data_IF_413172493691
#
_entry.id   IF_413172493691
#
_cell.length_a   1.000
_cell.length_b   1.000
_cell.length_c   1.000
_cell.angle_alpha   90.00
_cell.angle_beta   90.00
_cell.angle_gamma   90.00
#
_symmetry.space_group_name_H-M   'P 1'
#
loop_
_entity.id
_entity.type
_entity.pdbx_description
1 polymer ?
#
# COMPACT_ATOMS: atom_id res chain seq x y z
N UNK A 1 -26.42 37.44 -32.73
CA UNK A 1 -25.92 36.13 -32.57
C UNK A 1 -25.14 36.13 -31.23
N UNK A 2 -25.67 35.65 -30.20
CA UNK A 2 -25.21 35.86 -29.01
C UNK A 2 -23.47 35.19 -28.45
N UNK A 3 -22.82 35.56 -28.26
CA UNK A 3 -21.31 34.89 -28.07
C UNK A 3 -21.50 34.73 -26.26
N UNK A 4 -22.10 33.35 -26.00
CA UNK A 4 -21.72 33.20 -24.25
C UNK A 4 -20.38 33.18 -23.88
N UNK A 5 -20.65 33.64 -22.65
CA UNK A 5 -19.57 33.95 -21.83
C UNK A 5 -19.49 32.28 -21.20
N UNK A 6 -17.86 32.05 -21.35
CA UNK A 6 -18.09 30.95 -20.34
C UNK A 6 -17.39 31.14 -18.94
N UNK A 7 -18.28 30.91 -17.87
CA UNK A 7 -17.78 31.43 -16.86
C UNK A 7 -17.33 30.01 -15.60
N UNK A 8 -15.90 30.47 -15.23
CA UNK A 8 -14.99 29.63 -15.12
C UNK A 8 -15.99 29.54 -13.46
N UNK A 9 -16.61 28.28 -13.08
CA UNK A 9 -16.45 28.32 -11.78
C UNK A 9 -15.79 27.33 -11.33
N UNK A 10 -14.70 27.55 -10.14
CA UNK A 10 -13.87 27.28 -9.11
C UNK A 10 -14.38 26.44 -8.34
N UNK A 11 -15.00 24.98 -8.68
CA UNK A 11 -15.53 23.48 -8.20
C UNK A 11 -13.83 23.40 -6.96
N UNK A 12 -14.20 23.18 -5.62
CA UNK A 12 -13.75 23.16 -4.77
C UNK A 12 -12.98 21.53 -4.55
N UNK A 13 -11.99 20.99 -5.09
CA UNK A 13 -11.66 19.59 -4.66
C UNK A 13 -12.16 18.75 -3.59
N UNK A 14 -13.23 18.33 -4.14
CA UNK A 14 -13.65 17.64 -3.24
C UNK A 14 -13.42 16.01 -3.38
N UNK A 15 -11.99 15.26 -1.95
CA UNK A 15 -11.61 14.30 -1.62
C UNK A 15 -12.82 13.49 -1.92
N UNK A 16 -13.08 12.98 -3.15
CA UNK A 16 -14.25 11.97 -3.27
C UNK A 16 -13.45 10.43 -3.46
N UNK A 17 -13.12 9.49 -2.28
CA UNK A 17 -12.51 8.46 -2.39
C UNK A 17 -12.19 7.89 -1.05
N UNK A 18 -12.79 8.10 0.20
CA UNK A 18 -12.76 7.40 1.25
C UNK A 18 -14.21 6.38 1.48
N UNK A 19 -12.76 5.07 1.11
CA UNK A 19 -14.19 3.35 1.69
C UNK A 19 -14.02 3.82 2.99
N UNK A 20 -15.14 3.66 3.52
CA UNK A 20 -16.20 3.56 4.77
C UNK A 20 -15.56 1.85 5.17
N UNK A 21 -15.30 1.88 5.78
CA UNK A 21 -14.97 0.08 7.04
C UNK A 21 -15.97 -1.19 6.80
N UNK A 22 -17.35 -0.41 6.99
CA UNK A 22 -18.29 -1.26 6.97
C UNK A 22 -19.13 -1.90 5.67
N UNK A 23 -18.38 -2.27 4.48
CA UNK A 23 -19.41 -3.35 4.24
C UNK A 23 -18.27 -4.52 3.55
N UNK A 24 -18.72 -5.46 3.21
CA UNK A 24 -17.96 -7.25 2.62
C UNK A 24 -18.30 -6.83 1.41
N UNK A 25 -17.22 -6.14 0.69
CA UNK A 25 -17.30 -6.42 -0.70
C UNK A 25 -16.52 -7.23 -1.14
N UNK A 26 -17.06 -8.40 -1.47
CA UNK A 26 -16.02 -9.04 -2.67
C UNK A 26 -14.99 -8.27 -3.28
N UNK A 27 -14.18 -8.70 -3.20
CA UNK A 27 -12.79 -8.51 -3.56
C UNK A 27 -12.86 -8.71 -5.34
N UNK A 28 -13.03 -8.20 -6.18
CA UNK A 28 -13.37 -8.09 -7.74
C UNK A 28 -12.52 -7.31 -8.08
N UNK A 29 -11.48 -7.71 -8.22
CA UNK A 29 -9.87 -7.69 -9.13
C UNK A 29 -9.87 -6.55 -10.54
N UNK A 30 -11.14 -6.05 -11.12
CA UNK A 30 -11.84 -5.10 -12.19
C UNK A 30 -11.74 -3.98 -11.94
N UNK A 31 -11.22 -3.43 -10.49
CA UNK A 31 -11.71 -2.01 -10.07
C UNK A 31 -10.96 -0.97 -10.17
N UNK A 32 -9.75 -1.16 -10.75
CA UNK A 32 -8.30 -0.55 -11.54
C UNK A 32 -8.18 -0.89 -13.00
N UNK A 33 -8.14 0.52 -13.59
CA UNK A 33 -7.70 -0.13 -15.25
C UNK A 33 -5.89 -0.22 -14.95
N UNK A 34 -5.50 -0.17 -14.33
CA UNK A 34 -3.68 -0.54 -14.14
C UNK A 34 -3.54 -2.31 -14.40
N UNK A 35 -3.18 -2.69 -15.21
CA UNK A 35 -3.36 -3.99 -15.68
C UNK A 35 -1.33 -4.64 -15.02
N UNK A 36 -0.95 -4.94 -14.72
CA UNK A 36 0.45 -5.61 -14.09
C UNK A 36 0.65 -7.41 -15.31
N UNK A 37 1.54 -7.63 -15.78
CA UNK A 37 2.25 -8.56 -16.40
C UNK A 37 3.39 -8.66 -16.10
N UNK A 38 4.10 -9.94 -15.28
CA UNK A 38 5.36 -10.22 -14.31
C UNK A 38 5.61 -11.54 -15.04
N UNK A 39 6.89 -11.45 -15.67
CA UNK A 39 7.73 -12.72 -16.48
C UNK A 39 8.67 -12.38 -16.43
N UNK A 40 9.61 -13.60 -16.05
CA UNK A 40 10.99 -14.19 -15.92
C UNK A 40 11.27 -14.26 -17.55
N UNK A 41 10.67 -14.50 -18.47
CA UNK A 41 10.53 -14.59 -20.06
C UNK A 41 10.41 -13.19 -20.66
N UNK A 42 9.77 -11.71 -20.14
CA UNK A 42 9.22 -10.80 -20.46
C UNK A 42 9.58 -10.33 -22.21
N UNK A 43 10.89 -10.56 -22.03
CA UNK A 43 11.22 -10.17 -23.46
C UNK A 43 10.79 -11.25 -24.52
N UNK A 44 10.19 -12.36 -24.78
CA UNK A 44 10.29 -13.35 -25.61
C UNK A 44 8.21 -13.30 -25.41
N UNK A 45 7.73 -13.01 -24.25
CA UNK A 45 6.37 -13.00 -24.21
C UNK A 45 5.10 -12.43 -24.31
N UNK A 46 6.13 -10.64 -23.94
CA UNK A 46 5.72 -9.14 -23.95
C UNK A 46 4.56 -8.95 -25.55
N UNK A 47 5.25 -9.36 -26.37
CA UNK A 47 4.95 -8.89 -27.43
C UNK A 47 3.61 -10.00 -27.88
N UNK A 48 3.79 -10.99 -27.66
CA UNK A 48 2.16 -11.72 -27.90
C UNK A 48 1.27 -11.62 -26.89
N UNK A 49 1.81 -11.22 -25.48
CA UNK A 49 0.27 -10.73 -24.30
C UNK A 49 0.09 -8.96 -24.94
N UNK A 50 0.99 -8.56 -25.34
CA UNK A 50 0.26 -7.63 -25.87
C UNK A 50 -0.72 -7.53 -26.70
N UNK A 51 -0.28 -8.16 -27.86
CA UNK A 51 -1.13 -7.95 -29.12
C UNK A 51 -2.39 -8.39 -28.57
N UNK A 52 -2.24 -9.71 -27.95
CA UNK A 52 -3.38 -10.17 -27.17
C UNK A 52 -4.62 -9.18 -26.26
N UNK A 53 -3.98 -8.66 -25.13
CA UNK A 53 -4.60 -7.70 -24.52
C UNK A 53 -5.15 -6.28 -25.48
N UNK A 54 -4.16 -5.47 -26.28
CA UNK A 54 -4.84 -4.56 -27.59
C UNK A 54 -5.98 -5.09 -28.15
N UNK A 55 -5.76 -6.10 -28.92
CA UNK A 55 -6.96 -7.26 -29.26
C UNK A 55 -8.35 -7.05 -28.35
N UNK A 56 -8.31 -7.89 -26.82
CA UNK A 56 -9.24 -7.76 -26.41
C UNK A 56 -9.94 -6.55 -25.94
N UNK A 57 -9.01 -5.07 -25.44
CA UNK A 57 -9.34 -4.45 -25.16
C UNK A 57 -9.88 -3.02 -26.03
N UNK A 58 -9.38 -3.47 -27.81
CA UNK A 58 -10.00 -2.99 -28.47
C UNK A 58 -11.68 -3.36 -28.62
N UNK A 59 -11.46 -4.69 -28.60
CA UNK A 59 -13.32 -5.73 -28.99
C UNK A 59 -14.10 -4.69 -27.52
N UNK A 60 -13.46 -4.49 -26.42
CA UNK A 60 -14.01 -4.28 -25.48
C UNK A 60 -14.64 -2.15 -25.43
N UNK A 61 -13.96 -1.69 -26.28
CA UNK A 61 -13.53 -0.18 -26.38
C UNK A 61 -12.97 0.19 -25.94
N UNK A 62 -11.63 -0.14 -25.24
CA UNK A 62 -10.71 0.46 -24.34
C UNK A 62 -9.62 0.62 -25.20
N UNK A 63 -9.23 1.70 -25.22
CA UNK A 63 -7.39 2.04 -25.51
C UNK A 63 -6.28 2.24 -23.97
N UNK A 64 -5.40 1.11 -25.13
CA UNK A 64 -4.20 1.28 -24.24
C UNK A 64 -3.27 2.66 -24.44
N UNK A 65 -2.83 3.44 -23.70
CA UNK A 65 -2.35 4.62 -23.28
C UNK A 65 -0.97 4.22 -23.14
N UNK A 66 -0.41 4.26 -24.39
CA UNK A 66 1.08 3.86 -24.60
C UNK A 66 2.29 4.65 -23.95
N UNK A 67 1.83 5.84 -23.57
CA UNK A 67 2.85 7.04 -22.88
C UNK A 67 2.56 7.01 -21.24
N UNK A 68 2.08 5.24 -21.04
CA UNK A 68 2.06 5.16 -19.63
C UNK A 68 2.47 3.97 -18.82
N UNK A 69 3.14 2.99 -20.75
CA UNK A 69 3.48 1.81 -20.19
C UNK A 69 4.94 1.71 -19.86
N UNK A 70 5.14 1.53 -18.88
CA UNK A 70 6.34 1.58 -17.49
C UNK A 70 7.37 0.26 -17.76
N UNK A 71 8.10 -0.21 -17.99
CA UNK A 71 8.86 -1.24 -17.57
C UNK A 71 9.76 -1.18 -16.29
N UNK A 72 9.02 -2.24 -15.28
CA UNK A 72 9.98 -2.26 -13.85
C UNK A 72 10.68 -3.66 -13.88
N UNK A 73 12.01 -3.50 -13.41
CA UNK A 73 12.91 -4.18 -13.33
C UNK A 73 13.04 -4.98 -12.12
N UNK A 74 12.51 -5.77 -11.69
CA UNK A 74 12.78 -6.47 -10.52
C UNK A 74 14.64 -6.85 -10.23
N UNK A 75 14.90 -6.31 -9.32
CA UNK A 75 16.72 -7.23 -9.13
C UNK A 75 17.38 -7.91 -10.50
N UNK A 76 16.99 -7.23 -11.47
CA UNK A 76 17.97 -7.48 -12.84
C UNK A 76 19.21 -6.01 -13.05
N UNK A 77 20.37 -6.50 -13.09
CA UNK A 77 21.60 -5.69 -13.25
C UNK A 77 21.55 -5.15 -14.73
N UNK A 78 20.47 -5.61 -15.75
CA UNK A 78 20.94 -5.61 -17.03
C UNK A 78 19.89 -4.33 -17.68
N UNK A 79 20.85 -3.24 -18.07
CA UNK A 79 20.80 -2.25 -19.05
C UNK A 79 19.91 -2.16 -20.38
N UNK A 80 19.26 -3.70 -20.56
CA UNK A 80 19.30 -3.80 -21.46
C UNK A 80 17.73 -3.01 -22.15
N UNK A 81 17.62 -2.11 -23.05
CA UNK A 81 16.38 -1.16 -23.66
C UNK A 81 15.36 -2.66 -23.84
N UNK A 82 14.04 -2.17 -23.45
CA UNK A 82 13.17 -3.14 -24.27
C UNK A 82 12.30 -1.74 -25.56
N UNK A 83 12.29 -2.15 -26.72
CA UNK A 83 11.48 -1.20 -27.57
C UNK A 83 9.93 -1.93 -27.64
N UNK A 84 9.23 -1.13 -27.67
CA UNK A 84 7.95 -1.20 -28.21
C UNK A 84 7.45 -0.77 -29.51
N UNK A 85 6.93 -0.84 -30.30
CA UNK A 85 6.43 -0.76 -32.28
C UNK A 85 7.84 0.02 -32.45
N UNK A 86 9.27 0.23 -32.23
CA UNK A 86 10.68 0.94 -32.06
C UNK A 86 10.56 2.21 -31.04
N UNK A 87 9.89 2.17 -30.98
CA UNK A 87 10.47 3.03 -29.13
C UNK A 87 10.45 2.63 -27.65
N UNK A 88 11.36 3.35 -27.52
CA UNK A 88 12.13 2.21 -26.30
C UNK A 88 11.48 2.96 -24.89
N UNK A 89 10.76 1.53 -24.40
CA UNK A 89 9.66 1.85 -22.94
C UNK A 89 10.83 2.42 -21.71
N UNK A 90 9.90 3.32 -20.80
CA UNK A 90 10.77 4.05 -20.09
C UNK A 90 10.89 2.81 -18.52
N UNK A 91 12.15 2.67 -18.02
CA UNK A 91 12.34 1.85 -17.19
C UNK A 91 12.28 2.66 -15.87
N UNK A 92 11.51 2.10 -14.74
CA UNK A 92 11.19 2.85 -13.74
C UNK A 92 11.66 2.24 -12.62
N UNK A 93 12.39 2.64 -11.38
CA UNK A 93 12.91 2.18 -10.53
C UNK A 93 12.02 1.72 -9.05
N UNK A 94 11.10 2.79 -9.32
CA UNK A 94 9.73 2.21 -8.37
C UNK A 94 8.47 3.03 -8.71
N UNK A 95 7.31 2.10 -8.33
CA UNK A 95 6.34 2.30 -9.02
C UNK A 95 4.97 2.24 -7.84
N UNK A 96 4.40 3.04 -8.00
CA UNK A 96 2.84 2.47 -6.91
C UNK A 96 2.12 2.01 -7.65
N UNK A 97 1.10 0.68 -7.52
CA UNK A 97 0.26 -0.20 -7.43
C UNK A 97 -0.75 -0.37 -6.64
N UNK A 98 -2.04 0.11 -6.34
CA UNK A 98 -2.87 -0.09 -5.57
C UNK A 98 -2.92 0.56 -4.18
N UNK A 99 -2.26 1.65 -4.70
CA UNK A 99 -1.33 2.12 -3.05
C UNK A 99 -0.08 1.64 -2.71
N UNK A 100 0.62 0.81 -2.86
CA UNK A 100 1.75 0.44 -2.16
C UNK A 100 3.13 0.38 -3.51
N UNK A 101 4.37 1.07 -2.70
CA UNK A 101 5.28 1.27 -3.84
C UNK A 101 6.58 -0.01 -3.70
N UNK A 102 6.46 -0.43 -5.02
CA UNK A 102 7.23 -1.31 -5.09
C UNK A 102 8.66 -1.11 -5.41
N UNK A 103 9.40 -0.79 -4.60
CA UNK A 103 10.90 -0.36 -5.03
C UNK A 103 11.61 -1.80 -6.38
N UNK A 104 13.20 -1.75 -6.35
CA UNK A 104 13.63 -2.61 -7.28
C UNK A 104 14.15 -3.30 -6.26
N UNK A 105 14.55 -2.93 -4.77
CA UNK A 105 14.95 -3.94 -4.23
C UNK A 105 13.81 -4.74 -2.86
N UNK A 106 12.76 -4.51 -3.84
CA UNK A 106 11.29 -5.40 -3.08
C UNK A 106 11.56 -4.98 -1.33
N UNK A 107 11.97 -4.32 -0.96
CA UNK A 107 12.29 -3.48 0.14
C UNK A 107 10.43 -3.15 0.55
N UNK A 108 9.92 -3.01 1.99
CA UNK A 108 8.81 -2.66 2.24
C UNK A 108 8.98 -1.15 3.32
N UNK A 109 10.28 -0.80 3.22
CA UNK A 109 10.81 0.68 3.72
C UNK A 109 10.18 2.03 2.56
N UNK A 110 10.20 1.90 1.82
CA UNK A 110 9.23 3.44 0.87
C UNK A 110 7.93 3.00 0.93
N UNK A 111 7.41 1.44 0.76
CA UNK A 111 6.24 1.36 1.58
C UNK A 111 5.47 1.78 2.72
N UNK A 112 6.23 1.39 3.65
CA UNK A 112 5.95 1.62 5.24
C UNK A 112 5.92 3.37 5.42
N UNK A 113 6.97 4.13 4.72
CA UNK A 113 7.40 5.43 5.27
C UNK A 113 6.18 5.97 4.17
N UNK A 114 6.22 5.50 3.14
CA UNK A 114 4.85 6.80 2.07
C UNK A 114 3.58 6.51 3.27
N UNK A 115 3.19 5.16 4.07
CA UNK A 115 2.09 4.93 4.93
C UNK A 115 2.10 5.93 5.95
N UNK A 116 2.80 6.15 6.74
CA UNK A 116 3.52 6.78 7.23
C UNK A 116 3.49 8.54 7.23
N UNK A 117 3.75 8.94 6.09
CA UNK A 117 3.22 10.11 5.53
C UNK A 117 2.13 10.23 5.13
N UNK A 118 0.96 9.54 4.94
CA UNK A 118 -0.26 9.68 4.72
C UNK A 118 -0.80 9.59 6.50
N UNK A 119 -1.03 8.43 6.98
CA UNK A 119 -1.64 8.76 8.32
C UNK A 119 -0.79 9.46 9.09
N UNK A 120 0.60 10.47 9.25
CA UNK A 120 0.80 11.97 9.69
C UNK A 120 -0.38 12.73 9.37
N UNK A 121 -0.56 12.85 8.13
CA UNK A 121 -1.54 14.02 7.16
C UNK A 121 -2.84 13.71 7.83
N UNK A 122 -3.62 12.49 7.72
CA UNK A 122 -5.10 12.14 8.41
C UNK A 122 -4.50 12.47 9.74
N UNK A 123 -3.91 12.18 10.68
CA UNK A 123 -3.65 12.87 12.23
C UNK A 123 -3.54 14.01 12.33
N UNK A 124 -3.02 14.80 11.45
CA UNK A 124 -2.74 16.52 11.56
C UNK A 124 -4.29 17.25 11.29
N UNK A 125 -4.94 16.54 10.29
CA UNK A 125 -6.33 17.07 9.55
C UNK A 125 -7.31 16.86 10.79
N UNK A 126 -7.28 15.68 11.79
CA UNK A 126 -7.76 15.99 13.06
C UNK A 126 -7.46 17.17 14.59
N UNK A 127 -6.33 17.71 14.41
CA UNK A 127 -5.77 18.45 15.05
C UNK A 127 -7.17 18.84 16.38
N UNK A 128 -7.68 18.78 16.32
CA UNK A 128 -8.89 19.91 17.15
C UNK A 128 -9.50 18.52 17.69
N UNK A 129 -9.32 17.66 17.47
CA UNK A 129 -9.97 16.69 18.16
C UNK A 129 -9.03 16.14 19.28
N UNK A 130 -7.69 15.89 18.75
CA UNK A 130 -6.83 15.86 20.28
C UNK A 130 -6.76 17.24 21.18
N UNK A 131 -6.76 18.47 20.51
CA UNK A 131 -6.77 19.69 21.32
C UNK A 131 -7.90 19.62 22.16
N UNK A 132 -9.34 18.99 21.66
CA UNK A 132 -10.09 18.49 22.93
C UNK A 132 -10.30 18.36 24.23
N UNK A 133 -10.36 19.14 25.02
CA UNK A 133 -10.57 18.68 26.67
C UNK A 133 -11.57 17.97 27.16
N UNK A 134 -12.52 18.63 26.21
CA UNK A 134 -14.43 17.56 26.58
C UNK A 134 -14.22 15.86 26.14
N UNK A 135 -13.51 15.80 25.11
CA UNK A 135 -13.39 14.40 24.59
C UNK A 135 -12.28 13.27 25.35
N UNK A 136 -13.21 12.83 25.86
CA UNK A 136 -12.62 11.97 26.50
C UNK A 136 -10.97 10.76 26.13
N UNK A 137 -10.14 10.10 26.58
CA UNK A 137 -9.00 9.65 25.71
C UNK A 137 -9.43 8.38 25.19
N UNK A 138 -10.36 7.85 25.81
CA UNK A 138 -10.99 6.40 25.18
C UNK A 138 -11.42 6.92 23.27
N UNK A 139 -12.20 7.88 23.41
CA UNK A 139 -12.42 8.42 22.22
C UNK A 139 -11.46 8.57 21.31
N UNK A 140 -10.77 9.52 21.70
CA UNK A 140 -9.28 10.00 21.04
C UNK A 140 -8.87 8.39 20.57
N UNK A 141 -8.23 7.86 21.23
CA UNK A 141 -7.76 6.23 21.11
C UNK A 141 -8.45 5.43 19.85
N UNK A 142 -10.15 5.43 19.81
CA UNK A 142 -11.15 5.00 18.99
C UNK A 142 -10.94 5.68 17.30
N UNK A 143 -10.94 6.70 17.68
CA UNK A 143 -10.60 7.94 16.32
C UNK A 143 -9.07 7.33 15.72
N UNK A 144 -8.39 7.52 16.38
CA UNK A 144 -7.02 6.98 16.17
C UNK A 144 -6.85 5.59 15.36
N UNK A 145 -7.39 4.44 15.95
CA UNK A 145 -7.58 3.00 15.73
C UNK A 145 -8.52 3.08 14.17
N UNK A 146 -9.47 4.28 13.98
CA UNK A 146 -10.52 4.36 12.42
C UNK A 146 -10.05 4.75 11.98
N UNK A 147 -9.32 6.00 11.68
CA UNK A 147 -8.64 6.95 10.64
C UNK A 147 -7.29 6.80 10.63
N UNK A 148 -6.44 6.71 11.42
CA UNK A 148 -4.83 6.42 11.79
C UNK A 148 -4.15 5.54 11.38
N UNK A 149 -4.29 4.61 11.98
CA UNK A 149 -4.43 3.30 12.31
C UNK A 149 -4.65 2.38 10.77
N UNK A 150 -5.65 2.75 10.43
CA UNK A 150 -6.41 1.74 9.02
C UNK A 150 -5.51 1.92 7.71
N UNK A 151 -5.13 3.39 7.68
CA UNK A 151 -4.30 4.31 6.65
C UNK A 151 -3.03 3.68 7.02
N UNK A 152 -2.57 3.57 8.09
CA UNK A 152 -0.97 3.49 8.44
C UNK A 152 -0.72 1.92 8.22
N UNK A 153 -1.40 1.31 8.51
CA UNK A 153 -1.50 -0.24 8.23
C UNK A 153 -1.96 -0.90 7.19
N UNK A 154 -2.19 -0.19 6.45
CA UNK A 154 -2.99 -0.84 5.13
C UNK A 154 -1.85 -1.50 4.52
N UNK A 155 -2.19 -2.12 3.65
CA UNK A 155 -0.93 -3.32 3.34
C UNK A 155 -0.29 -3.93 4.03
N UNK A 156 -0.31 -3.77 5.44
CA UNK A 156 1.02 -4.59 5.86
C UNK A 156 0.79 -6.05 6.30
N UNK A 157 -0.61 -6.69 5.37
CA UNK A 157 -0.41 -7.89 5.38
C UNK A 157 1.34 -8.62 4.22
N UNK A 158 1.42 -7.26 3.60
CA UNK A 158 2.55 -8.10 2.24
C UNK A 158 3.78 -7.27 2.51
N UNK A 159 3.79 -6.17 4.03
CA UNK A 159 4.77 -5.84 4.23
C UNK A 159 6.10 -6.62 5.02
N UNK A 160 7.27 -6.90 4.52
CA UNK A 160 8.24 -7.30 6.04
C UNK A 160 8.19 -7.44 6.83
N UNK A 161 7.98 -7.90 8.29
CA UNK A 161 8.23 -7.72 9.33
C UNK A 161 9.50 -7.64 9.57
N UNK A 162 10.47 -6.45 9.24
CA UNK A 162 12.03 -6.36 9.99
C UNK A 162 11.88 -5.88 11.33
N UNK A 163 12.54 -6.20 12.36
CA UNK A 163 12.80 -5.41 13.36
C UNK A 163 13.04 -3.70 13.35
N UNK A 164 13.37 -3.18 12.27
CA UNK A 164 13.63 -1.39 12.17
C UNK A 164 12.42 -1.18 11.50
N UNK A 165 11.22 -2.19 10.79
CA UNK A 165 10.40 -1.59 9.84
C UNK A 165 8.95 -1.68 11.04
N UNK A 166 9.37 -2.67 12.01
CA UNK A 166 8.62 -2.43 13.20
C UNK A 166 8.64 -1.38 13.76
N UNK A 167 9.78 -0.94 14.48
CA UNK A 167 10.62 0.21 14.87
C UNK A 167 10.23 1.24 14.85
N UNK A 168 10.26 1.87 13.42
CA UNK A 168 9.56 2.60 12.61
C UNK A 168 8.03 3.21 12.84
N UNK A 169 7.06 2.05 12.77
CA UNK A 169 5.71 2.20 12.64
C UNK A 169 5.27 2.30 14.23
N UNK A 170 6.03 1.73 14.92
CA UNK A 170 5.97 1.87 16.64
C UNK A 170 6.24 3.00 17.19
N UNK A 171 7.43 3.66 16.63
CA UNK A 171 7.74 5.42 16.92
C UNK A 171 6.59 6.32 16.90
N UNK A 172 5.83 6.09 15.42
CA UNK A 172 4.63 7.33 14.88
C UNK A 172 3.68 6.53 15.59
N UNK A 173 3.09 5.53 15.89
CA UNK A 173 1.96 5.26 17.26
C UNK A 173 2.82 6.08 18.06
N UNK A 174 3.50 5.63 18.75
CA UNK A 174 3.67 6.36 20.16
C UNK A 174 3.80 7.67 20.23
N UNK A 175 4.41 8.46 18.75
CA UNK A 175 3.97 9.56 18.88
C UNK A 175 2.88 10.44 19.02
N UNK A 176 1.66 9.55 18.10
CA UNK A 176 0.26 10.16 18.30
C UNK A 176 -0.27 9.23 19.67
N UNK A 177 0.04 8.61 20.40
CA UNK A 177 -0.67 8.01 21.35
C UNK A 177 -0.08 9.38 22.41
N UNK A 178 1.22 9.88 22.31
CA UNK A 178 1.46 10.32 23.19
C UNK A 178 0.63 12.09 23.15
N UNK A 179 0.54 12.84 21.93
CA UNK A 179 -0.55 13.90 21.49
C UNK A 179 -1.71 13.50 21.90
N UNK A 180 -2.68 12.41 21.86
CA UNK A 180 -4.14 12.96 22.03
C UNK A 180 -4.12 12.59 23.91
N UNK A 181 -2.87 11.90 24.09
CA UNK A 181 -3.02 12.14 26.10
C UNK A 181 -1.92 13.62 26.77
N UNK A 182 -2.13 14.52 25.61
CA UNK A 182 -1.53 15.63 25.76
C UNK A 182 -0.06 15.66 26.60
N UNK A 183 0.50 14.89 26.35
CA UNK A 183 1.85 14.97 26.81
C UNK A 183 3.24 15.24 26.23
N UNK A 184 3.26 16.40 26.81
CA UNK A 184 4.42 17.15 26.26
C UNK A 184 5.94 17.55 27.09
N UNK A 185 6.89 17.84 26.35
CA UNK A 185 7.92 18.29 27.55
C UNK A 185 7.85 19.39 27.84
N UNK A 186 8.34 19.40 29.60
CA UNK A 186 9.42 18.15 29.91
C UNK A 186 8.40 17.19 30.64
N UNK A 187 7.65 16.95 30.57
CA UNK A 187 6.43 15.40 30.96
C UNK A 187 6.96 14.19 29.66
N UNK A 188 7.25 13.40 31.10
CA UNK A 188 8.11 12.04 30.29
C UNK A 188 7.31 10.69 30.98
N UNK A 189 7.13 10.21 30.24
CA UNK A 189 6.46 8.87 30.54
C UNK A 189 6.93 7.67 29.80
N UNK A 190 7.10 5.98 30.28
CA UNK A 190 7.72 5.22 30.17
C UNK A 190 6.63 4.80 28.80
N UNK A 191 7.13 4.11 27.53
CA UNK A 191 5.81 3.11 26.45
C UNK A 191 5.25 2.77 27.55
N UNK A 192 5.66 1.45 28.41
CA UNK A 192 4.70 0.32 28.91
C UNK A 192 3.66 1.66 29.59
N UNK A 193 4.15 2.27 30.43
CA UNK A 193 2.87 3.14 30.92
C UNK A 193 2.07 3.85 29.97
N UNK A 194 2.58 4.57 28.88
CA UNK A 194 1.89 4.77 27.77
C UNK A 194 0.72 3.62 26.58
N UNK A 195 0.97 2.47 26.62
CA UNK A 195 0.09 1.45 26.04
C UNK A 195 -0.85 1.11 27.22
N UNK A 196 -0.23 0.67 28.64
CA UNK A 196 -1.43 0.76 29.47
C UNK A 196 -2.16 1.38 29.52
N UNK A 197 -1.91 3.06 29.73
CA UNK A 197 -2.82 3.91 30.04
C UNK A 197 -4.15 4.19 28.41
N UNK A 198 -3.51 3.66 27.09
CA UNK A 198 -4.69 3.81 26.27
C UNK A 198 -5.10 2.38 25.53
N UNK A 199 -4.34 0.83 26.76
CA UNK A 199 -5.02 -0.10 26.23
C UNK A 199 -4.85 -0.47 25.06
N UNK A 200 -3.25 -0.28 24.29
CA UNK A 200 -2.96 -0.05 22.63
C UNK A 200 -2.11 -1.48 22.97
N UNK A 201 -1.66 -2.47 22.10
CA UNK A 201 -1.74 -3.39 21.90
C UNK A 201 0.31 -2.44 21.06
N UNK A 202 1.53 -3.24 21.02
CA UNK A 202 2.67 -3.05 20.28
C UNK A 202 1.98 -3.26 19.18
N UNK A 203 2.52 -2.58 17.99
CA UNK A 203 2.16 -2.52 16.83
C UNK A 203 2.88 -3.95 15.72
N UNK A 204 3.77 -4.44 16.39
CA UNK A 204 4.11 -5.79 16.12
C UNK A 204 2.89 -6.87 16.01
N UNK A 205 1.82 -6.86 17.17
CA UNK A 205 1.00 -7.53 17.54
C UNK A 205 -0.24 -7.41 16.62
N UNK A 206 -0.87 -5.70 16.16
CA UNK A 206 -1.41 -5.83 15.19
C UNK A 206 -1.26 -5.98 13.87
N UNK A 207 0.53 -6.20 13.65
CA UNK A 207 0.99 -6.34 11.89
C UNK A 207 0.61 -7.87 11.77
N UNK A 208 1.10 -8.72 12.92
CA UNK A 208 0.58 -9.94 12.89
C UNK A 208 -0.82 -10.73 13.05
N UNK A 209 -1.69 -9.53 13.82
CA UNK A 209 -3.33 -9.83 13.78
C UNK A 209 -3.82 -9.51 12.32
N UNK A 210 -3.17 -8.69 11.61
CA UNK A 210 -3.59 -8.52 10.32
C UNK A 210 -3.02 -9.22 9.24
N UNK A 211 -1.55 -10.00 9.35
CA UNK A 211 -1.27 -11.00 8.45
C UNK A 211 -2.15 -12.18 8.61
N UNK A 212 -2.90 -12.88 10.12
CA UNK A 212 -3.45 -13.71 10.19
C UNK A 212 -4.74 -14.16 9.81
N UNK A 213 -5.24 -12.76 9.61
CA UNK A 213 -6.57 -12.51 9.35
C UNK A 213 -6.79 -12.60 7.70
N UNK A 214 -5.63 -12.35 7.14
CA UNK A 214 -5.60 -12.23 5.38
C UNK A 214 -4.82 -13.70 5.10
N UNK A 215 -4.24 -14.31 6.09
CA UNK A 215 -4.41 -16.00 5.70
C UNK A 215 -5.14 -16.68 5.94
N UNK A 216 -5.93 -16.98 7.21
CA UNK A 216 -7.51 -17.39 7.13
C UNK A 216 -8.32 -17.10 5.92
N UNK A 217 -8.35 -15.68 5.95
CA UNK A 217 -8.95 -15.69 4.87
C UNK A 217 -8.53 -16.10 3.71
N UNK A 218 -7.46 -16.37 3.42
CA UNK A 218 -7.38 -16.66 1.95
C UNK A 218 -6.93 -18.85 2.01
N UNK A 219 -6.81 -19.00 2.91
CA UNK A 219 -7.35 -20.57 3.18
C UNK A 219 -8.54 -20.36 3.07
N UNK A 220 -9.50 -20.14 3.84
CA UNK A 220 -11.03 -20.45 3.46
C UNK A 220 -11.04 -20.41 1.73
N UNK A 221 -10.61 -19.33 1.22
CA UNK A 221 -10.99 -20.02 -0.42
C UNK A 221 -10.58 -21.21 -1.22
N UNK A 222 -11.58 -21.52 -2.22
CA UNK A 222 -11.71 -22.91 -2.46
C UNK A 222 -9.84 -23.01 -3.49
N UNK A 223 -9.73 -24.00 -3.40
CA UNK A 223 -8.58 -25.05 -3.92
C UNK A 223 -7.63 -24.29 -4.93
N UNK A 224 -8.74 -23.93 -6.31
CA UNK A 224 -8.41 -23.57 -7.21
C UNK A 224 -8.27 -22.23 -6.98
N UNK A 225 -8.18 -21.06 -6.69
CA UNK A 225 -8.00 -19.93 -6.38
C UNK A 225 -6.65 -19.82 -6.08
N UNK A 226 -5.91 -18.55 -7.19
CA UNK A 226 -4.55 -18.43 -7.27
C UNK A 226 -4.04 -18.03 -6.00
N UNK A 227 -4.55 -17.42 -5.35
CA UNK A 227 -4.44 -16.93 -3.83
C UNK A 227 -3.66 -18.02 -2.87
N UNK A 228 -4.80 -19.20 -3.05
CA UNK A 228 -4.49 -20.01 -2.11
C UNK A 228 -3.40 -20.85 -2.57
N UNK A 229 -3.46 -21.39 -3.27
CA UNK A 229 -2.42 -22.00 -4.39
C UNK A 229 -0.97 -21.29 -4.25
N UNK A 230 -0.56 -19.89 -4.60
CA UNK A 230 0.71 -19.12 -4.27
C UNK A 230 0.94 -19.16 -2.94
N UNK A 231 0.27 -19.29 -1.84
CA UNK A 231 0.23 -19.39 -0.89
C UNK A 231 1.24 -20.67 -0.25
N UNK A 232 0.70 -21.83 -1.34
CA UNK A 232 1.14 -22.99 -0.41
C UNK A 232 2.22 -23.49 -1.76
N UNK A 233 2.72 -22.44 -2.21
CA UNK A 233 3.48 -22.96 -3.63
C UNK A 233 5.01 -22.96 -2.49
N UNK A 234 5.45 -23.92 -3.09
CA UNK A 234 7.04 -24.33 -2.57
C UNK A 234 7.68 -23.80 -3.67
N UNK A 235 8.57 -22.77 -4.12
CA UNK A 235 9.69 -23.06 -5.52
C UNK A 235 10.23 -23.88 -4.99
N UNK A 236 10.83 -25.10 -6.35
CA UNK A 236 12.32 -25.60 -6.35
C UNK A 236 13.31 -25.07 -6.29
N UNK A 237 14.32 -25.23 -5.33
CA UNK A 237 15.35 -24.53 -5.54
C UNK A 237 16.16 -24.28 -3.87
N UNK A 238 17.71 -23.99 -4.09
CA UNK A 238 18.19 -23.32 -2.85
C UNK A 238 18.57 -21.79 -3.33
N UNK A 239 18.41 -21.11 -1.85
CA UNK A 239 18.81 -19.78 -1.86
C UNK A 239 20.39 -19.86 -2.12
N UNK A 240 20.78 -18.90 -3.74
CA UNK A 240 22.49 -18.58 -3.80
C UNK A 240 23.10 -17.82 -2.43
N UNK A 241 23.94 -18.39 -2.62
CA UNK A 241 25.13 -17.47 -1.27
C UNK A 241 25.16 -15.99 -1.93
N UNK A 242 24.85 -15.82 -0.40
CA UNK A 242 25.29 -13.90 -0.67
C UNK A 242 23.77 -13.11 -1.36
N UNK A 243 22.57 -13.66 -1.53
CA UNK A 243 21.42 -13.67 -1.35
C UNK A 243 21.23 -12.85 -0.35
N UNK A 244 20.37 -11.14 -0.67
CA UNK A 244 19.82 -10.72 0.63
C UNK A 244 19.04 -10.88 1.32
N UNK A 245 18.65 -11.19 2.59
CA UNK A 245 17.82 -11.94 3.28
C UNK A 245 16.13 -10.85 3.14
N UNK A 246 16.60 -9.75 2.79
CA UNK A 246 15.14 -9.03 2.17
C UNK A 246 14.50 -9.16 1.52
N UNK A 247 14.41 -10.31 0.74
CA UNK A 247 13.46 -10.42 -0.22
C UNK A 247 12.83 -12.00 -0.14
N UNK A 248 11.54 -11.33 -0.69
CA UNK A 248 10.27 -12.69 -0.97
C UNK A 248 11.01 -13.55 -1.55
N UNK A 249 10.71 -15.30 -1.61
CA UNK A 249 11.33 -15.87 -2.23
C UNK A 249 10.39 -16.47 -3.96
#
# INVERSE_FOLDING_TARGET
MEAGHQQLVHTPFVLAGYWSPCAPLVWDPVKAPDIRFSSSHFRKQHPRHEKAVTAVSASVGLNIHKGEIKVFKFKTKNSNSITHDGETLENVESFTYLGSIIDEQGGSDADVKASIGIAKIAFLQLKNIWNSKQLSTSIKVTVINTNVMTVLLYGAETWRTTKTTIKHVQVFINNCLRRILNIYWPDTISNSLLWERTNQPPAEEEIRKIRWKWIGHTLSKSSNCITKQALTWNPKGRRKRGWPKNTLR
#
